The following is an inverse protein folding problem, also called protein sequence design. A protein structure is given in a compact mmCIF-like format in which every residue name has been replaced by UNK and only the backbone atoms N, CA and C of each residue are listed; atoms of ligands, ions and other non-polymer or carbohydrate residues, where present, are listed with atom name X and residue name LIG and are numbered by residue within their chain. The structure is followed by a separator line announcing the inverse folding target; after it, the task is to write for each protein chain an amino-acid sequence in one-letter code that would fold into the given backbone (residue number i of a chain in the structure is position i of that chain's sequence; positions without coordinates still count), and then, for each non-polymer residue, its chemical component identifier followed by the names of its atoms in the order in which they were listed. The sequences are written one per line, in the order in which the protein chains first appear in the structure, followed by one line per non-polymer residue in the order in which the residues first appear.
data_IF_287582832630
#
_entry.id   IF_287582832630
#
_cell.length_a   1.000
_cell.length_b   1.000
_cell.length_c   1.000
_cell.angle_alpha   90.00
_cell.angle_beta   90.00
_cell.angle_gamma   90.00
#
_symmetry.space_group_name_H-M   'P 1'
#
loop_
_entity.id
_entity.type
_entity.pdbx_description
1 polymer ?
#
# COMPACT_ATOMS: atom_id res chain seq x y z
N UNK A 1 -20.23 -7.59 -4.42
CA UNK A 1 -19.10 -7.79 -5.88
C UNK A 1 -18.48 -9.09 -5.42
N UNK A 2 -18.11 -10.52 -6.12
CA UNK A 2 -17.43 -11.47 -5.64
C UNK A 2 -15.76 -11.07 -5.64
N UNK A 3 -15.60 -10.10 -4.89
CA UNK A 3 -13.81 -9.78 -4.57
C UNK A 3 -13.58 -10.92 -3.52
N UNK A 4 -12.20 -11.40 -3.73
CA UNK A 4 -11.72 -12.20 -2.63
C UNK A 4 -10.79 -13.43 -3.31
N UNK A 5 -10.59 -14.23 -2.57
CA UNK A 5 -10.02 -14.58 -1.17
C UNK A 5 -9.96 -12.99 -0.48
N UNK A 6 -10.31 -12.48 0.57
CA UNK A 6 -9.31 -11.51 1.18
C UNK A 6 -8.22 -12.18 2.50
N UNK A 7 -7.10 -12.15 2.08
CA UNK A 7 -5.76 -12.22 2.46
C UNK A 7 -5.54 -11.09 4.03
N UNK A 8 -5.53 -11.60 5.46
CA UNK A 8 -5.59 -10.55 6.23
C UNK A 8 -4.28 -10.59 7.29
N UNK A 9 -3.46 -9.17 7.38
CA UNK A 9 -2.13 -9.16 8.34
C UNK A 9 -2.43 -8.48 9.23
N UNK A 10 -2.66 -9.23 10.34
CA UNK A 10 -3.00 -8.54 11.89
C UNK A 10 -2.02 -7.63 12.25
N UNK A 11 -0.40 -7.48 11.67
CA UNK A 11 0.39 -6.80 12.32
C UNK A 11 1.19 -6.84 10.73
N UNK A 12 0.71 -5.95 10.42
CA UNK A 12 1.79 -5.34 9.05
C UNK A 12 2.76 -4.53 9.50
N UNK A 13 4.03 -5.06 8.90
CA UNK A 13 5.42 -4.07 9.93
C UNK A 13 5.88 -3.74 8.17
N UNK A 14 6.16 -2.29 8.73
CA UNK A 14 6.73 -1.20 7.60
C UNK A 14 8.23 -1.25 8.24
N UNK A 15 8.99 -1.56 7.66
CA UNK A 15 10.23 -1.06 8.28
C UNK A 15 11.13 -0.20 7.73
N UNK A 16 11.53 1.07 8.26
CA UNK A 16 11.95 2.26 7.90
C UNK A 16 11.15 3.35 7.24
N UNK A 17 10.18 3.22 7.88
CA UNK A 17 8.93 3.95 8.29
C UNK A 17 9.63 5.61 8.18
N UNK A 18 9.00 6.17 7.34
CA UNK A 18 8.86 7.76 7.67
C UNK A 18 7.64 8.27 7.12
N UNK A 19 7.25 9.19 7.69
CA UNK A 19 6.33 10.36 7.28
C UNK A 19 6.90 11.74 7.41
N UNK A 20 6.87 12.75 6.07
CA UNK A 20 7.80 13.63 6.19
C UNK A 20 9.15 14.06 6.30
N UNK A 21 9.74 12.66 6.40
CA UNK A 21 10.66 12.55 6.47
C UNK A 21 11.72 12.53 8.10
N UNK A 22 10.15 12.22 8.94
CA UNK A 22 10.56 11.78 10.41
C UNK A 22 10.51 10.62 10.30
N UNK A 23 11.50 9.50 11.34
CA UNK A 23 10.76 8.18 11.47
C UNK A 23 10.03 8.32 12.44
N UNK A 24 9.12 7.09 12.17
CA UNK A 24 7.85 6.78 12.50
C UNK A 24 7.90 5.02 12.74
N UNK A 25 7.56 4.71 13.81
CA UNK A 25 7.05 3.27 14.18
C UNK A 25 5.53 3.23 14.08
N UNK A 26 4.99 2.48 12.64
CA UNK A 26 3.81 2.75 12.53
C UNK A 26 3.00 1.11 12.42
N UNK A 27 1.69 1.27 13.40
CA UNK A 27 1.26 -0.21 13.34
C UNK A 27 0.19 -0.41 12.57
N UNK A 28 -0.03 -1.55 11.58
CA UNK A 28 -1.32 -1.72 10.59
C UNK A 28 -1.95 -2.54 10.81
N UNK A 29 -3.62 -2.78 10.49
CA UNK A 29 -3.66 -4.16 9.87
C UNK A 29 -3.88 -3.96 8.48
N UNK A 30 -3.86 -5.27 7.31
CA UNK A 30 -4.08 -4.68 6.20
C UNK A 30 -4.71 -6.17 5.80
N UNK A 31 -5.59 -5.87 4.70
CA UNK A 31 -6.54 -6.98 4.20
C UNK A 31 -5.97 -6.90 2.79
N UNK A 32 -5.71 -7.40 1.72
CA UNK A 32 -5.34 -7.69 0.39
C UNK A 32 -6.53 -8.86 -0.49
N UNK A 33 -7.04 -8.47 -1.55
CA UNK A 33 -7.65 -9.31 -2.44
C UNK A 33 -7.52 -9.09 -4.02
N UNK A 34 -7.73 -9.97 -4.84
CA UNK A 34 -7.31 -9.09 -6.67
C UNK A 34 -8.96 -9.29 -6.87
N UNK A 35 -9.71 -8.17 -7.79
CA UNK A 35 -10.13 -8.21 -8.75
C UNK A 35 -9.88 -8.40 -10.38
N UNK A 36 -9.82 -8.91 -10.79
CA UNK A 36 -8.75 -9.52 -12.08
C UNK A 36 -7.35 -9.02 -11.85
N UNK A 37 -6.96 -7.91 -12.75
CA UNK A 37 -5.65 -7.19 -12.47
C UNK A 37 -5.51 -6.09 -11.13
N UNK A 38 -6.67 -5.96 -10.74
CA UNK A 38 -6.26 -4.46 -9.67
C UNK A 38 -6.54 -5.48 -8.51
N UNK A 39 -5.44 -5.08 -7.86
CA UNK A 39 -5.31 -5.27 -6.23
C UNK A 39 -5.60 -3.99 -5.06
N UNK A 40 -6.65 -4.51 -4.38
CA UNK A 40 -7.50 -3.70 -3.76
C UNK A 40 -6.97 -4.13 -2.46
N UNK A 41 -6.71 -3.01 -1.16
CA UNK A 41 -5.99 -2.83 -0.58
C UNK A 41 -6.88 -2.46 1.12
N UNK A 42 -7.15 -2.80 1.79
CA UNK A 42 -7.99 -2.36 2.92
C UNK A 42 -6.86 -1.94 4.10
N UNK A 43 -6.87 -0.75 4.52
CA UNK A 43 -5.51 -0.43 5.21
C UNK A 43 -6.68 0.05 6.81
N UNK A 44 -6.07 -0.32 8.10
CA UNK A 44 -6.62 0.42 8.93
C UNK A 44 -5.03 0.16 10.33
N UNK A 45 -4.41 1.65 10.36
CA UNK A 45 -3.96 2.16 11.06
C UNK A 45 -4.18 1.77 12.79
N UNK A 46 -3.64 1.24 13.64
CA UNK A 46 -4.00 0.49 14.73
C UNK A 46 -3.11 1.84 16.36
N UNK A 47 -2.44 2.73 15.88
CA UNK A 47 -1.65 3.56 16.63
C UNK A 47 -2.01 4.99 16.20
N UNK A 48 -1.75 6.27 17.37
CA UNK A 48 -1.62 7.30 17.20
C UNK A 48 -0.48 8.04 15.96
N UNK A 49 0.42 7.41 15.94
CA UNK A 49 1.70 8.09 15.33
C UNK A 49 1.32 8.72 13.77
N UNK A 50 1.57 10.33 13.61
CA UNK A 50 1.54 11.00 11.90
C UNK A 50 1.86 10.06 10.99
N UNK A 51 0.76 9.96 9.90
CA UNK A 51 0.59 9.40 8.59
C UNK A 51 -0.61 10.09 8.24
N UNK A 52 -0.05 10.04 6.78
CA UNK A 52 -1.12 10.07 5.77
C UNK A 52 -2.97 9.41 5.75
N UNK A 53 -2.14 8.20 6.56
CA UNK A 53 -3.53 7.60 7.00
C UNK A 53 -4.62 8.55 7.86
N UNK A 54 -3.80 8.94 8.78
CA UNK A 54 -4.38 9.64 9.97
C UNK A 54 -5.25 11.13 9.39
N UNK A 55 -4.24 11.63 8.56
CA UNK A 55 -4.35 13.33 7.69
C UNK A 55 -6.14 12.61 6.95
N UNK A 56 -5.80 11.74 6.59
CA UNK A 56 -7.53 11.38 5.78
C UNK A 56 -8.16 11.28 6.66
N UNK A 57 -8.07 10.38 7.44
CA UNK A 57 -9.70 10.19 8.15
C UNK A 57 -9.81 11.37 9.15
N UNK A 58 -8.52 12.25 9.52
CA UNK A 58 -8.98 13.47 10.61
C UNK A 58 -10.08 14.44 9.27
N UNK A 59 -9.26 14.54 8.38
CA UNK A 59 -10.05 15.26 7.11
C UNK A 59 -11.33 14.77 7.06
N UNK A 60 -12.11 13.62 7.61
CA UNK A 60 -13.58 13.40 7.86
C UNK A 60 -13.89 12.42 6.31
N UNK A 61 -12.75 12.16 5.66
CA UNK A 61 -12.79 11.30 4.85
C UNK A 61 -12.52 10.10 4.94
N UNK A 62 -13.66 8.80 3.94
CA UNK A 62 -13.22 7.39 4.10
C UNK A 62 -13.19 7.05 2.63
N UNK A 63 -12.68 6.07 2.55
CA UNK A 63 -12.60 5.20 1.13
C UNK A 63 -11.54 5.14 0.31
N UNK A 64 -11.86 5.88 -0.63
CA UNK A 64 -10.67 5.58 -1.49
C UNK A 64 -9.48 6.79 -1.33
N UNK A 65 -8.04 6.08 -1.05
CA UNK A 65 -7.30 7.10 -0.43
C UNK A 65 -6.13 7.27 -1.39
N UNK A 66 -5.66 6.35 -1.53
CA UNK A 66 -4.10 6.10 -3.00
C UNK A 66 -4.15 5.39 -4.28
N UNK A 67 -3.85 5.23 -5.18
CA UNK A 67 -3.35 4.36 -6.30
C UNK A 67 -2.07 3.88 -6.24
N UNK A 68 -1.47 3.02 -6.20
CA UNK A 68 -0.38 2.31 -5.97
C UNK A 68 0.23 1.78 -7.60
N UNK A 69 1.12 2.32 -8.40
CA UNK A 69 1.83 2.04 -9.46
C UNK A 69 2.54 0.67 -9.26
N UNK A 70 3.17 -0.45 -9.33
CA UNK A 70 3.99 -0.99 -9.09
C UNK A 70 5.15 -0.99 -10.49
N UNK A 71 6.07 -0.87 -9.89
CA UNK A 71 7.06 -0.78 -10.56
C UNK A 71 8.69 -2.22 -10.54
N UNK A 72 9.54 -2.29 -11.27
CA UNK A 72 10.56 -3.03 -10.77
C UNK A 72 12.11 -2.13 -11.23
N UNK A 73 11.67 -1.15 -11.79
CA UNK A 73 12.67 0.09 -11.58
C UNK A 73 12.09 1.67 -10.56
N UNK A 74 12.48 1.01 -9.37
CA UNK A 74 11.76 2.14 -8.87
C UNK A 74 12.68 3.21 -8.53
N UNK A 75 13.66 3.35 -8.53
CA UNK A 75 14.87 4.90 -8.52
C UNK A 75 14.53 5.92 -9.64
N UNK A 76 14.38 5.07 -10.81
CA UNK A 76 13.82 6.01 -11.78
C UNK A 76 12.40 6.59 -11.56
N UNK A 77 11.33 5.70 -11.30
CA UNK A 77 10.28 6.28 -11.02
C UNK A 77 10.26 6.96 -9.95
N UNK A 78 10.82 6.82 -8.65
CA UNK A 78 11.01 7.70 -7.79
C UNK A 78 11.32 9.54 -7.75
N UNK A 79 12.27 9.61 -8.78
CA UNK A 79 13.21 10.41 -9.41
C UNK A 79 12.25 11.09 -10.08
N UNK A 80 11.46 10.55 -11.45
CA UNK A 80 10.51 11.12 -11.86
C UNK A 80 9.59 11.80 -11.23
N UNK A 81 8.95 11.37 -10.28
CA UNK A 81 8.06 12.16 -9.55
C UNK A 81 8.89 13.46 -9.22
N UNK A 82 9.83 13.23 -8.32
CA UNK A 82 10.15 14.24 -7.64
C UNK A 82 10.80 15.43 -8.38
N UNK A 83 11.43 15.04 -10.02
CA UNK A 83 11.38 16.05 -11.13
C UNK A 83 10.22 16.51 -11.63
N UNK A 84 8.78 16.06 -11.37
CA UNK A 84 7.80 16.55 -11.44
C UNK A 84 7.26 17.69 -10.36
N UNK A 85 7.51 17.33 -9.69
CA UNK A 85 7.50 18.33 -8.23
C UNK A 85 6.66 17.97 -7.11
N UNK A 86 6.63 16.65 -7.26
CA UNK A 86 5.88 15.78 -5.96
C UNK A 86 6.38 15.83 -5.13
N UNK A 87 5.97 16.10 -3.90
CA UNK A 87 6.74 16.09 -2.54
C UNK A 87 6.62 14.86 -2.24
N UNK A 88 7.69 13.81 -1.54
CA UNK A 88 7.41 12.70 -0.61
C UNK A 88 6.87 12.46 0.70
N UNK A 89 5.67 12.16 1.05
CA UNK A 89 5.04 11.99 2.18
C UNK A 89 5.22 11.08 3.16
N UNK A 90 5.15 9.39 2.72
CA UNK A 90 5.03 8.79 3.10
C UNK A 90 6.34 7.67 2.62
N UNK A 91 7.56 7.32 2.92
CA UNK A 91 8.30 5.62 2.75
C UNK A 91 8.43 5.01 3.49
N UNK A 92 8.80 3.54 3.57
CA UNK A 92 8.86 2.76 3.61
C UNK A 92 9.10 1.18 3.21
N UNK A 93 9.21 -0.19 3.90
CA UNK A 93 9.16 -0.87 3.12
C UNK A 93 8.58 -2.44 3.73
N UNK A 94 8.21 -3.10 3.32
CA UNK A 94 7.38 -4.62 3.10
C UNK A 94 8.13 -5.79 2.96
N UNK A 95 8.79 -6.32 3.33
CA UNK A 95 8.90 -8.32 3.36
C UNK A 95 10.52 -7.81 3.19
N UNK A 96 11.20 -6.72 3.44
CA UNK A 96 12.70 -6.57 3.85
C UNK A 96 13.10 -5.37 2.57
N UNK A 97 14.30 -5.23 2.14
CA UNK A 97 15.12 -4.15 1.41
C UNK A 97 14.19 -4.02 0.30
N UNK A 98 13.38 -5.11 -1.04
CA UNK A 98 13.17 -4.60 -2.12
C UNK A 98 11.76 -4.80 -2.09
N UNK A 99 11.16 -4.36 -0.52
CA UNK A 99 10.04 -3.99 -0.93
C UNK A 99 9.53 -2.77 -0.80
N UNK A 100 10.29 -1.72 -1.00
CA UNK A 100 10.23 -0.28 -1.19
C UNK A 100 9.16 0.51 -1.12
N UNK A 101 8.61 1.02 -0.94
CA UNK A 101 7.21 1.95 -1.25
C UNK A 101 7.55 3.63 -1.21
N UNK A 102 6.88 4.53 -1.65
CA UNK A 102 6.71 5.87 -1.38
C UNK A 102 5.34 6.92 -2.30
N UNK A 103 4.93 7.05 -1.15
CA UNK A 103 3.62 8.30 -1.34
C UNK A 103 3.94 9.37 -1.82
N UNK A 104 3.25 10.08 -2.69
CA UNK A 104 3.78 11.34 -3.24
C UNK A 104 2.48 12.35 -2.57
N UNK A 105 2.30 13.22 -2.44
CA UNK A 105 1.05 14.61 -2.27
C UNK A 105 1.14 14.99 -3.63
N UNK A 106 -0.09 14.53 -3.96
CA UNK A 106 -0.77 14.17 -5.53
C UNK A 106 -2.10 14.81 -4.80
N UNK A 107 -2.64 15.03 -4.34
CA UNK A 107 -3.94 15.39 -3.75
C UNK A 107 -4.68 16.41 -4.87
N UNK A 108 -3.80 17.63 -4.46
CA UNK A 108 -4.18 19.24 -4.64
C UNK A 108 -4.75 18.78 -6.42
N UNK A 109 -3.74 17.67 -7.36
CA UNK A 109 -3.48 17.73 -8.65
C UNK A 109 -4.58 16.47 -8.89
N UNK A 110 -4.52 15.64 -8.36
CA UNK A 110 -6.01 14.21 -8.98
C UNK A 110 -6.61 13.83 -7.97
N UNK A 111 -7.08 14.47 -6.62
CA UNK A 111 -7.43 14.06 -5.52
C UNK A 111 -7.06 12.70 -4.36
N UNK A 112 -6.39 12.17 -4.56
CA UNK A 112 -5.77 11.23 -4.13
C UNK A 112 -4.53 11.20 -4.27
N UNK A 113 -3.62 10.36 -3.09
CA UNK A 113 -2.00 10.16 -3.09
C UNK A 113 -2.38 9.01 -4.19
N UNK A 114 -0.48 9.37 -4.67
CA UNK A 114 0.33 8.62 -5.61
C UNK A 114 0.98 7.64 -4.70
N UNK A 115 0.71 6.06 -4.87
CA UNK A 115 2.13 5.18 -4.45
C UNK A 115 2.84 4.64 -5.24
N UNK A 116 3.82 4.77 -5.60
CA UNK A 116 4.91 3.53 -6.03
C UNK A 116 5.37 2.69 -5.66
N UNK A 117 5.74 1.36 -5.68
CA UNK A 117 5.52 0.11 -4.63
C UNK A 117 6.38 -0.31 -5.73
N UNK A 118 7.81 -0.94 -5.18
CA UNK A 118 8.57 -1.95 -5.99
C UNK A 118 8.35 -3.01 -5.61
N UNK A 119 8.22 -3.58 -7.04
CA UNK A 119 7.46 -5.31 -7.18
C UNK A 119 8.74 -6.36 -6.94
N UNK A 120 9.20 -6.48 -6.47
CA UNK A 120 10.53 -7.55 -5.87
C UNK A 120 10.44 -8.21 -4.52
N UNK A 121 11.63 -9.16 -4.70
CA UNK A 121 11.43 -9.77 -3.26
C UNK A 121 10.31 -11.45 -3.13
N UNK A 122 9.90 -11.17 -1.75
CA UNK A 122 8.81 -11.83 -0.93
C UNK A 122 7.35 -10.99 -1.26
N UNK A 123 7.62 -9.62 -1.37
CA UNK A 123 6.37 -9.01 -1.38
C UNK A 123 6.22 -9.33 -2.89
N UNK A 124 6.64 -9.18 -3.85
CA UNK A 124 6.10 -9.89 -5.25
C UNK A 124 5.28 -11.23 -4.95
N UNK A 125 6.00 -12.30 -4.49
CA UNK A 125 5.38 -13.43 -4.44
C UNK A 125 4.51 -13.36 -3.68
N UNK A 126 4.30 -12.79 -2.17
CA UNK A 126 2.98 -12.54 -1.75
C UNK A 126 2.04 -12.21 -2.72
N UNK A 127 1.90 -10.78 -3.59
CA UNK A 127 0.85 -10.72 -4.57
C UNK A 127 0.93 -11.44 -5.61
N UNK A 128 1.78 -12.18 -6.50
CA UNK A 128 1.68 -13.07 -7.07
C UNK A 128 0.43 -14.28 -6.43
N UNK A 129 0.31 -14.70 -5.40
CA UNK A 129 -0.04 -15.53 -4.54
C UNK A 129 -1.47 -15.17 -4.42
N UNK A 130 -2.10 -14.02 -4.10
CA UNK A 130 -3.06 -13.70 -4.00
C UNK A 130 -3.53 -12.98 -5.06
N UNK A 131 -2.96 -12.82 -6.35
CA UNK A 131 -3.65 -12.84 -7.31
C UNK A 131 -4.11 -14.51 -8.00
N UNK A 132 -3.09 -15.00 -7.98
CA UNK A 132 -3.73 -16.34 -8.24
C UNK A 132 -5.09 -17.05 -7.46
N UNK A 133 -4.55 -16.67 -6.14
CA UNK A 133 -6.03 -17.46 -5.47
C UNK A 133 -6.90 -16.55 -5.82
N UNK A 134 -7.12 -15.63 -6.05
CA UNK A 134 -8.76 -14.73 -7.11
C UNK A 134 -8.83 -15.85 -7.92
N UNK A 135 -8.42 -16.70 -8.84
CA UNK A 135 -8.74 -17.37 -10.15
C UNK A 135 -9.91 -18.01 -9.85
N UNK A 136 -10.85 -17.97 -10.74
CA UNK A 136 -11.87 -18.89 -10.07
C UNK A 136 -12.24 -19.16 -8.52
N UNK A 137 -12.22 -18.19 -8.13
CA UNK A 137 -12.07 -18.26 -6.61
C UNK A 137 -14.18 -18.11 -6.69
N UNK A 138 -14.22 -19.53 -5.84
CA UNK A 138 -15.82 -19.97 -5.40
C UNK A 138 -16.37 -19.46 -4.09
N UNK A 139 -16.02 -18.56 -3.64
CA UNK A 139 -16.57 -17.30 -2.58
C UNK A 139 -15.83 -18.54 -1.17
N UNK A 140 -15.33 -19.76 -1.56
CA UNK A 140 -15.40 -20.85 0.10
C UNK A 140 -13.67 -19.72 0.86
N UNK A 141 -13.59 -19.89 2.40
CA UNK A 141 -13.13 -19.12 2.74
C UNK A 141 -12.50 -17.91 2.41
N UNK A 142 -13.80 -17.10 2.66
CA UNK A 142 -13.60 -15.45 1.83
C UNK A 142 -12.58 -14.92 2.77
N UNK A 143 -11.91 -15.27 4.14
CA UNK A 143 -11.24 -14.60 4.79
C UNK A 143 -9.98 -15.66 4.82
N UNK A 144 -8.87 -14.77 5.05
CA UNK A 144 -7.43 -15.95 5.02
C UNK A 144 -6.20 -15.70 6.17
N UNK A 145 -5.76 -15.54 6.78
CA UNK A 145 -4.38 -15.06 7.58
C UNK A 145 -3.22 -15.34 6.85
N UNK A 146 -2.41 -14.07 6.47
CA UNK A 146 -1.10 -14.63 6.14
C UNK A 146 -0.24 -14.21 7.17
#
# INVERSE_FOLDING_TARGET
MGVGPWFYVENAILDNFKYKGQPHNIEMKVALANSGDVQIELIQQTNDVPSMYQDFLNSGREGFQHIAYWTEDYDAMYQHLQDKGYDVVHEGQIGGPQGRMAYFDSEHAVGIAIEISELAGSKKQIFDYIKKASIGWNGSKPIRKL
#
